data_IF_439436612473
#
_entry.id   IF_439436612473
#
_cell.length_a   1.000
_cell.length_b   1.000
_cell.length_c   1.000
_cell.angle_alpha   90.00
_cell.angle_beta   90.00
_cell.angle_gamma   90.00
#
_symmetry.space_group_name_H-M   'P 1'
#
loop_
_entity.id
_entity.type
_entity.pdbx_description
1 polymer ?
#
# COMPACT_ATOMS: atom_id res chain seq x y z
N UNK A 1 25.04 -6.95 25.34
CA UNK A 1 24.28 -6.18 25.84
C UNK A 1 23.44 -4.94 24.91
N UNK A 2 24.48 -4.04 24.14
CA UNK A 2 24.05 -3.20 23.12
C UNK A 2 23.61 -3.53 21.97
N UNK A 3 24.52 -4.20 21.34
CA UNK A 3 23.97 -5.19 19.82
C UNK A 3 22.81 -5.10 19.66
N UNK A 4 21.91 -6.08 20.46
CA UNK A 4 20.45 -6.21 20.72
C UNK A 4 19.66 -5.04 20.55
N UNK A 5 19.65 -4.29 21.59
CA UNK A 5 19.31 -2.88 21.64
C UNK A 5 18.87 -2.28 20.19
N UNK A 6 20.23 -1.96 20.26
CA UNK A 6 20.66 -0.95 18.40
C UNK A 6 20.19 -1.75 17.19
N UNK A 7 19.73 -3.17 17.07
CA UNK A 7 19.27 -3.77 16.50
C UNK A 7 18.00 -3.52 16.32
N UNK A 8 17.48 -3.25 17.55
CA UNK A 8 15.82 -3.12 17.64
C UNK A 8 15.53 -1.88 17.17
N UNK A 9 16.34 -0.78 17.89
CA UNK A 9 15.74 0.49 17.34
C UNK A 9 16.17 0.28 15.77
N UNK A 10 16.66 0.38 14.80
CA UNK A 10 17.14 0.23 14.05
C UNK A 10 15.58 -0.29 12.82
N UNK A 11 15.38 -1.56 13.26
CA UNK A 11 14.42 -2.33 12.50
C UNK A 11 13.14 -1.53 12.94
N UNK A 12 12.37 -0.61 14.28
CA UNK A 12 12.16 -0.02 14.46
C UNK A 12 11.43 1.37 13.62
N UNK A 13 13.14 2.39 13.25
CA UNK A 13 13.44 3.07 12.40
C UNK A 13 13.06 2.56 11.09
N UNK A 14 13.19 1.68 10.49
CA UNK A 14 13.12 1.22 9.04
C UNK A 14 12.09 0.77 8.97
N UNK A 15 11.06 0.53 9.62
CA UNK A 15 9.78 0.52 9.58
C UNK A 15 8.65 1.32 9.81
N UNK A 16 9.10 2.62 10.38
CA UNK A 16 8.69 3.97 10.41
C UNK A 16 8.69 4.59 9.30
N UNK A 17 10.18 4.70 8.60
CA UNK A 17 10.56 5.37 7.44
C UNK A 17 9.93 4.54 6.69
N UNK A 18 9.74 2.94 6.31
CA UNK A 18 9.01 2.66 5.26
C UNK A 18 7.47 3.01 5.43
N UNK A 19 6.66 2.97 6.76
CA UNK A 19 5.09 3.51 6.51
C UNK A 19 4.96 4.87 5.93
N UNK A 20 5.85 5.66 6.85
CA UNK A 20 5.83 7.09 6.10
C UNK A 20 5.96 6.91 4.47
N UNK A 21 6.85 6.65 3.99
CA UNK A 21 7.34 6.39 2.71
C UNK A 21 5.98 5.72 1.76
N UNK A 22 5.69 4.82 2.38
CA UNK A 22 4.65 3.78 1.41
C UNK A 22 3.21 4.71 1.98
N UNK A 23 2.85 5.43 2.53
CA UNK A 23 1.84 5.97 2.79
C UNK A 23 1.84 7.97 2.08
N UNK A 24 3.10 8.67 2.17
CA UNK A 24 2.93 9.98 1.48
C UNK A 24 3.94 9.72 -0.12
N UNK A 25 4.65 9.02 -0.18
CA UNK A 25 5.75 9.06 -1.56
C UNK A 25 5.41 7.87 -2.27
N UNK A 26 5.18 6.47 -2.14
CA UNK A 26 4.45 5.85 -2.98
C UNK A 26 3.32 5.10 -2.42
N UNK A 27 2.39 4.62 -3.19
CA UNK A 27 1.17 4.27 -2.85
C UNK A 27 2.04 2.97 -3.39
N UNK A 28 2.61 1.50 -2.74
CA UNK A 28 2.83 0.30 -4.08
C UNK A 28 1.82 -0.51 -4.28
N UNK A 29 1.51 -0.67 -5.08
CA UNK A 29 0.66 -1.55 -6.32
C UNK A 29 0.28 -2.78 -5.56
N UNK A 30 0.59 -3.02 -4.60
CA UNK A 30 0.48 -4.48 -3.56
C UNK A 30 -0.55 -3.69 -2.54
N UNK A 31 -0.64 -2.80 -1.93
CA UNK A 31 -1.49 -1.77 -0.98
C UNK A 31 -2.95 -1.32 -1.53
N UNK A 32 -2.72 -1.38 -3.18
CA UNK A 32 -4.17 -0.81 -3.57
C UNK A 32 -4.81 -2.11 -3.44
N UNK A 33 -5.57 -2.05 -2.83
CA UNK A 33 -6.73 -3.02 -2.46
C UNK A 33 -7.53 -3.36 -3.93
N UNK A 34 -7.40 -4.24 -4.42
CA UNK A 34 -8.16 -4.58 -5.66
C UNK A 34 -9.12 -4.05 -5.98
N UNK A 35 -9.71 -2.84 -7.03
CA UNK A 35 -10.80 -2.50 -7.02
C UNK A 35 -11.57 -3.46 -7.63
N UNK A 36 -12.47 -4.26 -6.56
CA UNK A 36 -13.34 -5.01 -7.17
C UNK A 36 -13.96 -4.38 -8.42
N UNK A 37 -14.02 -5.07 -9.72
CA UNK A 37 -14.10 -4.51 -10.71
C UNK A 37 -16.03 -4.20 -10.53
N UNK A 38 -16.27 -3.79 -9.46
CA UNK A 38 -18.06 -3.51 -9.28
C UNK A 38 -18.01 -2.67 -10.50
N UNK A 39 -18.60 -2.86 -11.53
CA UNK A 39 -19.31 -2.40 -12.73
C UNK A 39 -19.40 -0.94 -12.60
N UNK A 40 -18.60 0.39 -12.60
CA UNK A 40 -19.35 1.39 -12.74
C UNK A 40 -20.10 1.29 -13.86
N UNK A 41 -21.41 2.25 -13.81
CA UNK A 41 -22.63 2.00 -14.61
C UNK A 41 -21.41 3.26 -15.87
N UNK A 42 -21.90 2.29 -17.35
CA UNK A 42 -20.38 2.44 -18.43
C UNK A 42 -20.10 1.52 -18.48
N UNK A 43 -19.85 0.30 -17.68
CA UNK A 43 -19.99 -1.13 -18.02
C UNK A 43 -21.15 -1.63 -18.84
N UNK A 44 -21.75 -1.22 -19.88
CA UNK A 44 -22.72 -1.56 -20.57
C UNK A 44 -22.36 -2.52 -21.26
N UNK A 45 -23.16 -3.42 -21.59
CA UNK A 45 -24.61 -3.93 -21.85
C UNK A 45 -25.03 -2.79 -22.66
N UNK A 46 -24.10 -2.19 -23.83
CA UNK A 46 -24.51 -1.11 -24.28
C UNK A 46 -25.78 -1.11 -25.32
N UNK A 47 -27.01 -1.73 -24.75
CA UNK A 47 -28.16 -2.24 -25.69
C UNK A 47 -27.93 -1.24 -26.89
N UNK A 48 -27.20 -0.93 -27.33
CA UNK A 48 -27.22 -0.33 -28.59
C UNK A 48 -27.66 -1.59 -29.93
N UNK A 49 -28.95 -1.94 -30.31
CA UNK A 49 -29.42 -2.71 -31.27
C UNK A 49 -28.73 -2.30 -32.49
#
# INVERSE_FOLDING_TARGET
>A
MVLLQEILVFITFSIALGYLTTKFIWKPAFLKKKKEKTKACGVSGCGCN
#
